data_IF_819151844400
#
_entry.id   IF_819151844400
#
_cell.length_a   1.000
_cell.length_b   1.000
_cell.length_c   1.000
_cell.angle_alpha   90.00
_cell.angle_beta   90.00
_cell.angle_gamma   90.00
#
_symmetry.space_group_name_H-M   'P 1'
#
loop_
_entity.id
_entity.type
_entity.pdbx_description
1 polymer ?
#
# COMPACT_ATOMS: atom_id res chain seq x y z
N UNK A 1 14.18 17.27 3.96
CA UNK A 1 13.37 16.62 2.76
C UNK A 1 12.11 16.93 2.95
N UNK A 2 11.83 17.60 1.32
CA UNK A 2 10.20 17.85 0.90
C UNK A 2 9.30 16.98 0.81
N UNK A 3 8.22 16.95 1.55
CA UNK A 3 6.98 15.84 1.46
C UNK A 3 6.32 16.49 0.49
N UNK A 4 7.01 15.80 -1.07
CA UNK A 4 5.92 15.32 -1.54
C UNK A 4 4.32 14.68 -1.74
N UNK A 5 3.54 15.10 -2.62
CA UNK A 5 2.35 14.15 -2.94
C UNK A 5 1.82 14.12 -3.97
N UNK A 6 1.42 12.79 -3.94
CA UNK A 6 1.23 12.53 -5.40
C UNK A 6 -0.29 11.70 -5.77
N UNK A 7 -0.90 11.83 -6.61
CA UNK A 7 -2.13 11.16 -6.88
C UNK A 7 -1.38 10.25 -7.98
N UNK A 8 -1.50 8.56 -7.78
CA UNK A 8 -1.42 7.63 -8.73
C UNK A 8 -2.42 6.81 -9.01
N UNK A 9 -2.93 6.35 -10.24
CA UNK A 9 -3.90 5.07 -10.95
C UNK A 9 -3.59 3.97 -9.50
N UNK A 10 -4.48 3.71 -9.07
CA UNK A 10 -4.65 2.34 -8.36
C UNK A 10 -4.03 0.69 -9.14
N UNK A 11 -2.81 0.76 -9.66
CA UNK A 11 -2.53 -0.56 -9.96
C UNK A 11 -2.78 -1.45 -9.42
N UNK A 12 -3.17 -2.64 -9.85
CA UNK A 12 -3.86 -3.88 -9.46
C UNK A 12 -2.29 -5.12 -9.91
N UNK A 13 -1.82 -5.80 -9.44
CA UNK A 13 -1.48 -6.96 -9.76
C UNK A 13 -1.94 -7.83 -10.19
N UNK A 14 -3.12 -7.98 -10.38
CA UNK A 14 -4.41 -9.06 -10.97
C UNK A 14 -5.48 -8.34 -11.34
N UNK A 15 -5.91 -8.55 -12.25
CA UNK A 15 -7.77 -7.67 -12.81
C UNK A 15 -8.63 -8.01 -11.90
N UNK A 16 -8.61 -9.09 -10.80
CA UNK A 16 -9.49 -9.25 -9.40
C UNK A 16 -8.91 -8.89 -8.58
N UNK A 17 -7.81 -8.31 -8.15
CA UNK A 17 -7.17 -8.63 -6.87
C UNK A 17 -7.18 -7.12 -6.37
N UNK A 18 -7.01 -7.16 -5.18
CA UNK A 18 -6.52 -5.48 -4.40
C UNK A 18 -5.37 -5.27 -4.14
N UNK A 19 -4.48 -6.66 -4.09
CA UNK A 19 -2.90 -6.26 -4.17
C UNK A 19 -2.52 -5.33 -5.31
N UNK A 20 -1.51 -4.84 -4.95
CA UNK A 20 -1.09 -3.16 -5.66
C UNK A 20 0.07 -4.19 -6.28
N UNK A 21 0.74 -3.59 -7.21
CA UNK A 21 1.94 -3.84 -7.67
C UNK A 21 3.57 -3.12 -7.72
N UNK A 22 4.07 -3.72 -6.94
CA UNK A 22 4.77 -3.14 -6.02
C UNK A 22 6.16 -3.13 -6.28
N UNK A 23 6.42 -3.67 -7.40
CA UNK A 23 7.59 -4.05 -8.24
C UNK A 23 7.73 -2.73 -8.79
N UNK A 24 9.21 -1.99 -8.79
CA UNK A 24 9.65 -1.00 -9.64
C UNK A 24 10.63 -1.68 -10.56
N UNK A 25 11.43 -1.36 -11.61
CA UNK A 25 12.81 -1.53 -11.94
C UNK A 25 13.88 -2.12 -11.18
N UNK A 26 14.01 -1.28 -10.37
CA UNK A 26 15.38 -1.22 -9.58
C UNK A 26 15.19 -1.65 -7.94
N UNK A 27 13.59 -1.94 -7.65
CA UNK A 27 13.13 -1.88 -5.82
C UNK A 27 11.86 -2.36 -5.96
N UNK A 28 11.32 -2.51 -4.77
CA UNK A 28 10.24 -2.62 -4.41
C UNK A 28 10.03 -1.80 -2.62
N UNK A 29 8.15 -1.36 -2.67
CA UNK A 29 7.45 -1.13 -1.67
C UNK A 29 7.14 -1.95 -1.01
N UNK A 30 7.48 -2.16 0.27
CA UNK A 30 6.98 -3.49 1.37
C UNK A 30 6.44 -2.31 2.76
N UNK A 31 5.52 -3.19 2.95
CA UNK A 31 4.48 -2.81 4.13
C UNK A 31 5.13 -2.77 5.75
N UNK A 32 5.02 -1.40 5.89
CA UNK A 32 5.91 -1.59 7.05
C UNK A 32 4.38 -1.55 8.57
N UNK A 33 4.95 -2.10 9.24
CA UNK A 33 3.66 -1.94 10.40
C UNK A 33 1.99 -2.45 10.24
N UNK A 34 1.17 -2.18 10.85
CA UNK A 34 -0.17 -2.36 10.63
C UNK A 34 -0.54 -1.36 9.99
N UNK A 35 -1.66 -1.61 8.94
CA UNK A 35 -3.25 -0.83 8.20
C UNK A 35 -3.44 0.41 8.84
N UNK A 36 -3.67 1.43 9.16
CA UNK A 36 -4.60 2.08 9.81
C UNK A 36 -5.95 2.74 8.83
N UNK A 37 -7.02 2.48 9.77
CA UNK A 37 -8.24 2.85 9.47
C UNK A 37 -8.39 4.37 9.33
N UNK A 38 -9.53 5.00 8.07
CA UNK A 38 -9.37 6.37 8.13
C UNK A 38 -11.07 6.51 8.46
N UNK A 39 -11.29 7.50 9.82
CA UNK A 39 -12.59 7.32 9.88
C UNK A 39 -12.87 8.92 9.75
N UNK A 40 -14.32 9.23 9.41
CA UNK A 40 -14.36 10.77 9.78
C UNK A 40 -16.58 10.61 9.60
N UNK A 41 -16.56 11.53 10.57
CA UNK A 41 -18.02 11.19 10.93
C UNK A 41 -18.74 10.05 11.54
N UNK A 42 -17.99 9.39 11.85
CA UNK A 42 -18.58 7.91 12.68
C UNK A 42 -18.07 7.00 11.47
N UNK A 43 -17.82 7.41 10.40
CA UNK A 43 -17.92 6.32 8.85
C UNK A 43 -16.87 6.08 8.42
N UNK A 44 -16.50 4.83 8.25
CA UNK A 44 -14.82 4.38 7.87
C UNK A 44 -14.85 5.42 6.05
N UNK A 45 -14.09 6.07 5.53
CA UNK A 45 -13.87 6.77 4.46
C UNK A 45 -12.79 6.34 3.64
N UNK A 46 -11.51 5.40 4.35
CA UNK A 46 -10.32 5.20 3.77
C UNK A 46 -9.47 4.22 4.73
N UNK A 47 -8.67 4.32 4.04
CA UNK A 47 -6.98 3.13 5.07
C UNK A 47 -5.39 3.95 4.62
N UNK A 48 -5.02 4.21 5.67
CA UNK A 48 -3.46 4.26 5.51
C UNK A 48 -2.21 3.27 5.70
N UNK A 49 -1.71 3.63 4.71
CA UNK A 49 -0.41 2.18 4.66
C UNK A 49 0.79 3.20 4.91
N UNK A 50 1.88 2.42 5.54
CA UNK A 50 3.31 2.67 5.38
C UNK A 50 3.69 1.94 4.93
N UNK A 51 4.75 2.41 3.77
CA UNK A 51 5.35 1.48 3.37
C UNK A 51 6.89 2.08 3.39
N UNK A 52 7.77 0.92 3.06
CA UNK A 52 9.44 1.22 2.86
C UNK A 52 9.77 0.73 1.61
N UNK A 53 10.70 1.90 0.62
CA UNK A 53 11.22 1.38 -0.21
C UNK A 53 12.43 0.53 0.08
N UNK A 54 12.96 -0.29 -0.70
CA UNK A 54 14.05 -1.37 -0.51
C UNK A 54 14.51 -1.32 -1.85
N UNK A 55 16.07 -1.05 -1.95
CA UNK A 55 16.53 -1.42 -3.18
C UNK A 55 16.92 -3.09 -3.50
N UNK A 56 16.87 -3.68 -4.85
CA UNK A 56 17.11 -4.87 -5.05
C UNK A 56 16.16 -5.80 -5.24
N UNK A 57 16.12 -6.94 -5.58
CA UNK A 57 15.11 -7.71 -5.78
C UNK A 57 14.63 -8.78 -3.93
N UNK A 58 13.06 -8.87 -4.17
CA UNK A 58 13.00 -9.29 -2.88
C UNK A 58 13.02 -10.54 -3.07
N UNK A 59 13.53 -11.39 -1.50
CA UNK A 59 13.68 -10.48 -0.38
C UNK A 59 14.69 -10.26 0.24
N UNK A 60 15.98 -10.33 -0.90
CA UNK A 60 17.05 -9.59 -0.26
C UNK A 60 17.64 -8.32 -0.48
N UNK A 61 16.41 -8.07 -0.52
CA UNK A 61 16.59 -5.82 -0.89
C UNK A 61 17.56 -5.61 0.29
N UNK A 62 17.74 -4.06 0.12
CA UNK A 62 18.09 -3.43 1.52
C UNK A 62 17.43 -2.14 1.62
N UNK A 63 17.06 -1.98 2.48
CA UNK A 63 15.85 -1.21 3.00
C UNK A 63 16.71 0.59 2.74
N UNK A 64 15.97 0.99 2.36
CA UNK A 64 16.01 2.88 2.27
C UNK A 64 15.63 3.74 3.05
N UNK A 65 15.73 4.98 2.97
CA UNK A 65 15.27 6.27 3.92
C UNK A 65 13.91 6.67 3.09
N UNK A 66 13.76 6.19 1.91
CA UNK A 66 12.14 6.06 1.43
C UNK A 66 11.44 6.16 2.14
N UNK A 67 10.13 6.66 2.51
CA UNK A 67 9.02 6.00 2.95
C UNK A 67 7.89 6.60 2.48
N UNK A 68 6.83 6.08 2.37
CA UNK A 68 5.54 6.21 2.02
C UNK A 68 4.29 6.29 2.46
N UNK A 69 3.65 7.24 2.40
CA UNK A 69 1.96 7.03 2.51
C UNK A 69 1.16 6.97 1.93
N UNK A 70 0.60 5.56 1.82
CA UNK A 70 -0.56 5.43 0.66
C UNK A 70 -2.16 5.09 1.52
N UNK A 71 -2.64 6.39 0.96
CA UNK A 71 -3.85 6.76 1.33
C UNK A 71 -4.69 6.43 0.32
N UNK A 72 -5.92 5.16 0.41
CA UNK A 72 -7.07 4.93 -0.40
C UNK A 72 -8.36 5.50 -0.17
N UNK A 73 -9.07 5.63 -0.50
CA UNK A 73 -10.58 5.86 -0.18
C UNK A 73 -11.13 4.84 -0.40
N UNK A 74 -12.24 4.02 0.35
CA UNK A 74 -12.85 3.27 0.05
C UNK A 74 -14.23 3.10 -0.98
N UNK A 75 -14.00 2.56 -1.67
CA UNK A 75 -14.61 2.59 -3.07
C UNK A 75 -16.49 0.92 -2.26
N UNK A 76 -17.22 1.05 -3.21
CA UNK A 76 -18.71 0.50 -2.54
C UNK A 76 -18.05 -1.14 -2.76
N UNK A 77 -17.41 -1.61 -3.39
CA UNK A 77 -16.74 -2.79 -3.55
C UNK A 77 -15.83 -3.20 -2.32
N UNK A 78 -15.15 -2.46 -1.88
CA UNK A 78 -14.10 -2.87 -0.62
C UNK A 78 -15.10 -2.94 0.90
N UNK A 79 -15.90 -2.57 0.96
CA UNK A 79 -16.73 -3.08 2.58
C UNK A 79 -17.07 -4.32 2.48
N UNK A 80 -16.97 -5.11 1.39
CA UNK A 80 -16.96 -6.39 1.59
C UNK A 80 -15.92 -7.27 1.60
N UNK A 81 -14.89 -6.96 1.84
CA UNK A 81 -13.54 -7.88 1.73
C UNK A 81 -12.83 -8.22 3.35
N UNK A 82 -13.10 -9.18 4.26
CA UNK A 82 -12.15 -9.28 5.22
C UNK A 82 -10.84 -8.65 5.25
N UNK A 83 -10.06 -8.29 6.05
CA UNK A 83 -8.54 -8.16 6.56
C UNK A 83 -7.82 -9.05 5.66
N UNK A 84 -7.87 -9.17 4.14
CA UNK A 84 -6.38 -10.28 3.93
C UNK A 84 -5.84 -10.11 4.17
N UNK A 85 -4.67 -9.92 5.18
CA UNK A 85 -3.67 -10.43 5.09
C UNK A 85 -3.03 -11.69 4.34
N UNK A 86 -2.73 -11.18 2.74
CA UNK A 86 -2.15 -11.61 1.80
C UNK A 86 -0.65 -12.23 1.82
N UNK A 87 -0.80 -13.06 2.82
CA UNK A 87 1.34 -13.34 2.85
C UNK A 87 0.77 -14.99 2.87
N UNK A 88 0.57 -15.65 1.84
CA UNK A 88 0.76 -16.84 1.79
C UNK A 88 1.23 -17.59 1.22
N UNK A 89 2.40 -17.98 1.25
CA UNK A 89 4.04 -18.39 0.46
C UNK A 89 5.05 -17.37 0.48
#
# INVERSE_FOLDING_TARGET
MENGTFFTPRDRKYKKGNRPNGATRNGYWKAIGSNKVIMSNGSQIGRKKHLAFHTGKDPSGSKTDWNMHEFTFLSTTQMREPNGDDDTR
#
